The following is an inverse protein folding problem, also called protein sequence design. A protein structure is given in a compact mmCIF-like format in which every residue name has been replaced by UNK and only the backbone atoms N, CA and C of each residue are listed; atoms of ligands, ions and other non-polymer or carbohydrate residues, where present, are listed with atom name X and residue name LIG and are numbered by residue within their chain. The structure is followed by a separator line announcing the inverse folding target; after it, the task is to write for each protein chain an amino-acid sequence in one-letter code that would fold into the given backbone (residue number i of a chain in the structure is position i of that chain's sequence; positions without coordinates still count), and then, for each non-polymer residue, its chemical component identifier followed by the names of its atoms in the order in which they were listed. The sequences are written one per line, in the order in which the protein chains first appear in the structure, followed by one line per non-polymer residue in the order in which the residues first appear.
data_IF_953112545021
#
_entry.id   IF_953112545021
#
_cell.length_a   1.000
_cell.length_b   1.000
_cell.length_c   1.000
_cell.angle_alpha   90.00
_cell.angle_beta   90.00
_cell.angle_gamma   90.00
#
_symmetry.space_group_name_H-M   'P 1'
#
loop_
_entity.id
_entity.type
_entity.pdbx_description
1 polymer ?
#
# COMPACT_ATOMS: atom_id res chain seq x y z
N UNK A 1 -6.58 3.81 15.55
CA UNK A 1 -5.72 3.12 14.85
C UNK A 1 -6.14 2.25 13.67
N UNK A 2 -5.51 2.98 12.02
CA UNK A 2 -6.12 2.87 10.75
C UNK A 2 -5.76 1.54 10.51
N UNK A 3 -4.53 0.97 11.00
CA UNK A 3 -4.00 -0.94 10.74
C UNK A 3 -2.38 -0.77 10.57
N UNK A 4 -2.27 -1.73 10.51
CA UNK A 4 -1.05 -2.21 10.18
C UNK A 4 0.06 -2.45 9.23
N UNK A 5 0.78 -2.56 8.59
CA UNK A 5 2.02 -2.97 8.13
C UNK A 5 2.71 -3.66 8.75
N UNK A 6 3.12 -5.17 7.92
CA UNK A 6 4.35 -6.14 8.45
C UNK A 6 5.37 -6.27 7.26
N UNK A 7 6.72 -6.79 7.35
CA UNK A 7 7.37 -7.02 6.72
C UNK A 7 8.01 -7.87 7.46
N UNK A 8 8.05 -9.46 6.78
CA UNK A 8 8.52 -10.75 7.26
C UNK A 8 10.02 -10.82 7.09
N UNK A 9 10.69 -10.81 7.91
CA UNK A 9 11.95 -10.99 7.57
C UNK A 9 12.48 -12.52 8.40
N UNK A 10 13.50 -12.99 8.13
CA UNK A 10 14.11 -14.78 8.31
C UNK A 10 14.16 -14.30 10.10
N UNK A 11 14.85 -13.71 10.38
CA UNK A 11 15.31 -12.75 12.10
C UNK A 11 14.24 -12.32 12.82
N UNK A 12 13.45 -11.43 12.00
CA UNK A 12 12.09 -10.85 12.89
C UNK A 12 10.94 -10.11 11.74
N UNK A 13 9.77 -9.84 12.54
CA UNK A 13 9.18 -8.84 11.69
C UNK A 13 8.55 -7.89 12.27
N UNK A 14 9.03 -7.18 11.24
CA UNK A 14 8.61 -5.99 11.55
C UNK A 14 7.11 -5.39 11.42
N UNK A 15 6.75 -4.21 12.56
CA UNK A 15 5.67 -4.10 12.68
C UNK A 15 5.17 -2.46 12.69
N UNK A 16 4.78 -1.76 11.67
CA UNK A 16 4.43 -0.85 11.33
C UNK A 16 3.08 -0.18 12.10
N UNK A 17 2.59 0.76 12.89
CA UNK A 17 1.12 1.41 12.65
C UNK A 17 0.92 2.18 11.48
N UNK A 18 -0.01 2.36 11.19
CA UNK A 18 -0.24 3.13 10.06
C UNK A 18 -1.10 4.75 10.34
N UNK A 19 -0.45 5.53 10.11
CA UNK A 19 -0.55 7.15 10.52
C UNK A 19 -2.17 7.40 9.50
N UNK A 20 -1.81 6.99 8.09
CA UNK A 20 -2.56 7.67 7.19
C UNK A 20 -2.79 6.54 6.33
N UNK A 21 -4.46 6.13 6.35
CA UNK A 21 -4.40 5.40 4.16
C UNK A 21 -5.84 6.19 4.00
N UNK A 22 -5.95 5.77 2.90
CA UNK A 22 -6.55 6.49 1.97
C UNK A 22 -6.80 5.09 0.53
N UNK A 23 -8.26 5.67 -0.39
CA UNK A 23 -8.46 4.75 -1.10
C UNK A 23 -9.31 5.36 -1.99
N UNK A 24 -9.61 5.97 -2.99
CA UNK A 24 -10.47 6.49 -3.82
C UNK A 24 -10.74 5.74 -5.33
N UNK A 25 -11.70 5.35 -5.88
CA UNK A 25 -11.73 4.88 -7.19
C UNK A 25 -11.87 6.74 -8.16
N UNK A 26 -10.84 6.69 -9.41
CA UNK A 26 -10.88 8.37 -9.66
C UNK A 26 -11.18 7.40 -11.67
N UNK A 27 -12.12 8.51 -12.14
CA UNK A 27 -12.25 8.38 -13.43
C UNK A 27 -11.60 9.09 -14.31
N UNK A 28 -10.47 8.71 -14.90
CA UNK A 28 -9.61 9.41 -15.86
C UNK A 28 -9.55 8.50 -17.20
N UNK A 29 -9.54 9.56 -18.29
CA UNK A 29 -9.12 8.81 -19.76
C UNK A 29 -9.86 7.54 -19.82
N UNK A 30 -11.24 7.87 -19.73
CA UNK A 30 -12.44 7.30 -19.78
C UNK A 30 -12.69 5.83 -19.31
N UNK A 31 -11.21 5.90 -18.45
CA UNK A 31 -11.43 4.50 -17.15
C UNK A 31 -11.50 4.94 -15.59
N UNK A 32 -11.83 3.61 -15.10
CA UNK A 32 -12.19 3.91 -13.47
C UNK A 32 -10.65 3.36 -13.28
N UNK A 33 -9.44 4.25 -12.08
CA UNK A 33 -8.42 3.82 -11.22
C UNK A 33 -8.57 4.14 -10.28
N UNK A 34 -7.96 3.26 -9.87
CA UNK A 34 -7.62 2.56 -8.22
C UNK A 34 -6.51 3.54 -8.04
N UNK A 35 -6.81 4.35 -6.65
CA UNK A 35 -5.84 5.15 -5.89
C UNK A 35 -5.43 4.77 -4.81
N UNK A 36 -4.87 4.62 -4.08
CA UNK A 36 -4.57 3.95 -2.76
C UNK A 36 -3.15 4.57 -2.64
N UNK A 37 -3.61 5.28 -0.89
CA UNK A 37 -2.22 5.86 -0.47
C UNK A 37 -1.77 5.39 1.10
N UNK A 38 -1.07 4.49 1.66
CA UNK A 38 -0.92 4.18 3.01
C UNK A 38 0.14 4.35 3.70
N UNK A 39 0.80 4.99 4.59
CA UNK A 39 1.75 5.81 5.10
C UNK A 39 2.15 5.15 6.68
N UNK A 40 2.97 5.01 6.80
CA UNK A 40 3.17 4.34 8.14
C UNK A 40 3.40 5.71 9.23
N UNK A 41 3.66 5.23 10.62
CA UNK A 41 3.68 6.49 11.78
C UNK A 41 5.40 6.68 11.73
N UNK A 42 5.78 7.44 12.03
CA UNK A 42 7.15 7.71 12.55
C UNK A 42 7.58 6.86 14.04
N UNK A 43 6.50 6.73 14.86
CA UNK A 43 6.50 6.26 16.02
C UNK A 43 6.41 4.42 16.27
N UNK A 44 8.14 3.86 16.17
CA UNK A 44 8.51 2.67 16.40
C UNK A 44 7.99 2.72 17.77
N UNK A 45 7.17 1.63 17.99
CA UNK A 45 7.52 1.55 19.89
C UNK A 45 8.61 1.21 20.20
N UNK A 46 9.36 2.19 20.70
CA UNK A 46 11.00 1.75 21.04
C UNK A 46 11.34 0.57 22.10
N UNK A 47 11.85 -0.31 21.43
CA UNK A 47 12.28 -1.71 21.96
C UNK A 47 13.77 -1.53 22.68
N UNK A 48 13.75 -1.42 24.22
CA UNK A 48 15.30 -1.22 24.60
C UNK A 48 16.11 -2.72 24.39
N UNK A 49 17.42 -2.50 23.57
CA UNK A 49 17.80 -3.66 23.29
C UNK A 49 17.78 -4.23 22.04
N UNK A 50 16.97 -3.83 20.92
CA UNK A 50 16.66 -3.58 19.46
C UNK A 50 16.86 -2.51 18.91
N UNK A 51 18.38 -2.43 18.43
CA UNK A 51 18.82 -1.39 17.57
C UNK A 51 18.58 -1.66 16.24
N UNK A 52 18.12 -2.47 15.73
CA UNK A 52 17.22 -2.87 14.61
C UNK A 52 15.94 -1.68 14.51
N UNK A 53 14.99 -1.95 15.60
CA UNK A 53 13.78 -2.02 15.78
C UNK A 53 13.65 -0.18 15.67
N UNK A 54 14.79 0.37 16.07
CA UNK A 54 14.95 2.02 16.96
C UNK A 54 15.61 2.33 15.61
N UNK A 55 15.68 2.25 14.55
CA UNK A 55 16.42 3.17 13.11
C UNK A 55 15.76 2.50 11.45
N UNK A 56 14.38 2.03 11.87
CA UNK A 56 13.53 1.49 10.64
C UNK A 56 13.37 2.96 10.06
N UNK A 57 13.24 2.87 8.22
CA UNK A 57 12.22 4.04 8.01
C UNK A 57 10.70 3.97 7.66
N UNK A 58 10.62 4.97 7.46
CA UNK A 58 8.79 5.40 7.58
C UNK A 58 8.64 4.45 6.00
N UNK A 59 7.67 4.31 6.22
CA UNK A 59 7.58 3.69 4.67
C UNK A 59 5.85 3.63 4.39
N UNK A 60 6.06 4.34 2.87
CA UNK A 60 4.41 4.56 2.30
C UNK A 60 4.33 4.21 0.94
N UNK A 61 3.47 2.84 0.73
CA UNK A 61 2.74 2.41 0.00
C UNK A 61 1.69 3.34 -0.75
N UNK A 62 1.96 3.15 -2.36
CA UNK A 62 1.14 3.92 -3.32
C UNK A 62 0.26 2.82 -4.41
N UNK A 63 -0.79 2.76 -4.87
CA UNK A 63 -1.19 2.52 -6.08
C UNK A 63 -1.60 3.20 -6.94
N UNK A 64 -1.07 3.34 -7.91
CA UNK A 64 -1.73 4.67 -9.00
C UNK A 64 -1.81 4.26 -10.59
N UNK A 65 -2.85 5.16 -11.44
CA UNK A 65 -3.28 4.51 -12.65
C UNK A 65 -3.50 2.99 -13.13
N UNK A 66 -3.55 2.25 -12.07
CA UNK A 66 -4.32 0.42 -12.02
C UNK A 66 -6.11 0.49 -12.19
N UNK A 67 -5.99 0.54 -13.28
CA UNK A 67 -7.48 0.41 -13.95
C UNK A 67 -8.25 -0.84 -13.43
N UNK A 68 -9.24 -0.61 -13.10
CA UNK A 68 -10.43 -1.36 -12.65
C UNK A 68 -11.83 -1.31 -12.64
N UNK A 69 -12.87 -2.39 -12.88
CA UNK A 69 -13.95 -2.95 -13.59
C UNK A 69 -15.01 -1.81 -12.97
N UNK A 70 -14.70 -1.07 -11.84
CA UNK A 70 -15.98 -0.81 -10.58
C UNK A 70 -15.50 1.15 -10.75
N UNK A 71 -16.74 1.30 -10.64
CA UNK A 71 -17.11 2.95 -11.02
C UNK A 71 -17.05 3.55 -9.26
N UNK A 72 -17.15 3.01 -8.03
CA UNK A 72 -17.27 3.79 -6.77
C UNK A 72 -16.96 2.32 -5.76
N UNK A 73 -15.93 3.31 -4.29
CA UNK A 73 -15.34 2.65 -3.45
C UNK A 73 -16.04 1.60 -2.78
N UNK A 74 -17.38 1.80 -3.23
CA UNK A 74 -18.67 1.00 -2.50
C UNK A 74 -18.73 -0.65 -3.06
N UNK A 75 -18.15 -0.41 -4.78
CA UNK A 75 -18.18 -1.24 -5.18
C UNK A 75 -17.05 -2.51 -5.12
N UNK A 76 -15.50 -2.19 -4.32
CA UNK A 76 -14.48 -2.70 -4.23
C UNK A 76 -14.96 -3.88 -2.90
N UNK A 77 -16.47 -3.88 -2.27
CA UNK A 77 -16.26 -4.73 -1.38
C UNK A 77 -16.82 -6.30 -2.08
N UNK A 78 -15.75 -6.90 -1.10
CA UNK A 78 -15.63 -8.39 -1.72
C UNK A 78 -14.77 -8.78 -2.86
N UNK A 79 -13.63 -7.58 -3.78
CA UNK A 79 -13.01 -7.51 -4.76
C UNK A 79 -11.77 -7.83 -4.50
N UNK A 80 -10.87 -8.48 -5.23
CA UNK A 80 -9.38 -8.75 -5.30
C UNK A 80 -9.19 -8.81 -6.24
N UNK A 81 -7.87 -7.95 -6.47
CA UNK A 81 -7.02 -7.81 -7.76
C UNK A 81 -5.53 -8.10 -7.55
N UNK A 82 -4.67 -8.61 -8.43
CA UNK A 82 -3.77 -8.62 -9.02
C UNK A 82 -2.61 -7.75 -9.71
N UNK A 83 -1.88 -6.59 -9.34
CA UNK A 83 -1.74 -5.72 -9.48
C UNK A 83 0.01 -6.01 -9.81
N UNK A 84 0.27 -5.80 -11.09
CA UNK A 84 2.14 -5.71 -11.56
C UNK A 84 2.55 -4.37 -10.98
N UNK A 85 3.62 -4.18 -10.35
CA UNK A 85 4.49 -3.36 -10.13
C UNK A 85 5.22 -2.38 -11.39
N UNK A 86 4.87 -2.98 -11.99
CA UNK A 86 4.88 -2.27 -13.68
C UNK A 86 4.51 -2.94 -14.79
N UNK A 87 4.31 -2.59 -15.89
CA UNK A 87 3.69 -3.04 -17.29
C UNK A 87 4.01 -2.15 -18.40
N UNK A 88 4.18 -3.18 -19.70
CA UNK A 88 4.13 -2.07 -20.76
C UNK A 88 3.26 -2.27 -22.15
N UNK A 89 2.94 -1.14 -22.31
CA UNK A 89 1.21 -1.14 -23.38
C UNK A 89 1.76 -0.32 -24.26
N UNK A 90 1.57 -0.76 -25.29
CA UNK A 90 1.40 -0.05 -26.75
C UNK A 90 0.06 0.68 -26.59
N UNK A 91 0.36 1.93 -27.29
CA UNK A 91 -0.76 3.00 -27.45
C UNK A 91 -1.51 3.28 -28.19
N UNK A 92 -1.96 4.06 -28.97
CA UNK A 92 -2.94 4.01 -29.99
C UNK A 92 -2.10 4.62 -31.46
N UNK A 93 -0.95 5.21 -31.19
CA UNK A 93 -0.42 5.60 -32.23
C UNK A 93 0.88 4.32 -32.69
N UNK A 94 1.36 3.37 -31.67
CA UNK A 94 1.98 2.11 -31.84
C UNK A 94 3.77 2.64 -30.92
N UNK A 95 3.26 3.52 -30.25
CA UNK A 95 4.57 3.78 -29.02
C UNK A 95 4.61 2.66 -27.51
N UNK A 96 5.13 2.29 -27.33
CA UNK A 96 5.40 1.44 -25.99
C UNK A 96 5.36 2.58 -24.90
N UNK A 97 4.92 2.90 -23.56
CA UNK A 97 4.10 3.27 -22.95
C UNK A 97 4.85 2.41 -21.57
N UNK A 98 5.53 3.10 -20.54
CA UNK A 98 5.95 2.73 -19.48
C UNK A 98 4.90 2.96 -18.49
N UNK A 99 4.11 1.71 -18.04
CA UNK A 99 3.37 2.19 -16.57
C UNK A 99 3.91 1.46 -15.71
N UNK A 100 3.62 2.22 -14.58
CA UNK A 100 4.40 1.76 -12.67
C UNK A 100 3.07 2.07 -12.13
N UNK A 101 2.18 0.94 -11.47
CA UNK A 101 1.28 0.93 -11.23
C UNK A 101 1.59 1.14 -9.37
N UNK A 102 2.14 0.34 -8.68
CA UNK A 102 2.47 0.52 -7.27
C UNK A 102 3.89 1.10 -6.89
N UNK A 103 4.16 1.36 -5.78
CA UNK A 103 5.29 1.87 -5.09
C UNK A 103 5.50 1.94 -3.59
N UNK A 104 6.99 1.14 -2.98
CA UNK A 104 6.77 1.32 -2.21
C UNK A 104 8.07 2.47 -1.84
N UNK A 105 7.96 3.40 -0.79
CA UNK A 105 8.71 4.88 -0.92
C UNK A 105 9.10 4.16 0.73
N UNK A 106 10.73 4.56 1.20
CA UNK A 106 11.25 4.66 2.26
C UNK A 106 11.63 5.88 2.30
N UNK A 107 11.04 6.52 3.53
CA UNK A 107 11.26 8.22 4.36
C UNK A 107 11.34 9.39 2.99
N UNK A 108 10.86 9.39 2.04
CA UNK A 108 10.50 10.05 1.00
C UNK A 108 11.98 10.02 0.08
N UNK A 109 12.60 8.85 0.61
CA UNK A 109 14.07 9.23 -0.14
C UNK A 109 14.92 8.13 -1.27
N UNK A 110 14.07 6.84 -0.64
CA UNK A 110 14.27 5.70 -1.66
C UNK A 110 13.05 5.26 -2.16
N UNK A 111 12.50 4.56 -3.23
CA UNK A 111 11.74 4.06 -3.81
C UNK A 111 12.48 2.18 -4.42
N UNK A 112 11.25 1.62 -3.22
CA UNK A 112 11.41 -0.29 -3.59
C UNK A 112 10.32 -0.54 -4.68
N UNK A 113 10.91 -1.57 -5.59
CA UNK A 113 10.04 -2.38 -6.22
C UNK A 113 9.00 -3.21 -5.23
N UNK A 114 7.91 -3.73 -5.83
CA UNK A 114 7.13 -4.66 -4.89
C UNK A 114 6.81 -5.39 -6.30
N UNK A 115 6.39 -6.64 -5.70
CA UNK A 115 6.34 -7.75 -6.45
C UNK A 115 5.54 -8.66 -5.99
N UNK A 116 4.15 -9.59 -7.20
CA UNK A 116 3.21 -9.86 -6.58
C UNK A 116 1.57 -9.63 -5.68
N UNK A 117 1.46 -8.07 -5.90
CA UNK A 117 1.10 -7.68 -5.36
C UNK A 117 -0.80 -7.58 -5.09
N UNK A 118 -1.10 -8.48 -4.42
CA UNK A 118 -2.22 -8.88 -4.23
C UNK A 118 -2.98 -8.51 -3.85
N UNK A 119 -4.05 -7.54 -3.56
CA UNK A 119 -5.38 -6.42 -2.86
C UNK A 119 -6.69 -7.39 -2.96
N UNK A 120 -6.82 -7.31 -1.43
CA UNK A 120 -8.00 -7.94 -1.12
C UNK A 120 -9.19 -6.89 -0.19
N UNK A 121 -10.32 -6.55 -1.08
CA UNK A 121 -10.99 -5.52 -0.09
C UNK A 121 -12.14 -6.49 0.27
N UNK A 122 -12.12 -6.36 1.78
CA UNK A 122 -13.61 -6.37 2.58
C UNK A 122 -14.54 -5.56 3.32
N UNK A 123 -14.98 -5.62 4.28
CA UNK A 123 -15.42 -5.14 5.39
C UNK A 123 -14.69 -5.65 6.68
N UNK A 124 -14.49 -4.02 7.51
CA UNK A 124 -14.04 -4.09 9.12
C UNK A 124 -15.23 -4.92 9.86
N UNK A 125 -15.32 -4.94 10.91
CA UNK A 125 -16.60 -5.21 11.97
C UNK A 125 -17.19 -4.27 12.07
N UNK A 126 -17.14 -2.86 11.85
CA UNK A 126 -17.67 -1.69 11.61
C UNK A 126 -18.43 -1.67 10.53
N UNK A 127 -18.10 -2.39 9.19
CA UNK A 127 -18.69 -2.40 8.08
C UNK A 127 -17.87 -1.03 7.05
N UNK A 128 -16.60 -0.73 7.44
CA UNK A 128 -15.86 0.21 6.71
C UNK A 128 -14.85 -1.04 5.88
N UNK A 129 -15.24 -0.09 4.95
CA UNK A 129 -13.30 -0.56 3.79
C UNK A 129 -12.57 -0.76 4.40
N UNK A 130 -12.07 -2.36 3.68
CA UNK A 130 -10.68 -2.56 4.64
C UNK A 130 -9.75 -3.29 3.40
N UNK A 131 -8.79 -2.92 3.47
CA UNK A 131 -7.95 -3.20 2.85
C UNK A 131 -6.83 -4.54 3.01
N UNK A 132 -6.61 -5.27 2.45
CA UNK A 132 -5.44 -6.34 2.76
C UNK A 132 -4.78 -6.34 1.60
N UNK A 133 -3.35 -5.84 1.55
CA UNK A 133 -2.43 -6.08 0.37
C UNK A 133 -1.25 -6.93 0.88
N UNK A 134 -0.98 -7.86 0.37
CA UNK A 134 -0.03 -8.07 0.25
C UNK A 134 0.93 -8.54 -0.81
N UNK A 135 2.61 -8.57 -0.67
CA UNK A 135 3.08 -8.93 -1.70
C UNK A 135 4.73 -9.36 -1.02
N UNK A 136 5.70 -9.02 -2.05
CA UNK A 136 7.12 -9.37 -2.04
C UNK A 136 7.87 -7.44 -2.08
N UNK A 137 8.73 -7.23 -1.36
CA UNK A 137 9.85 -6.09 -1.76
C UNK A 137 10.92 -6.45 -1.86
N UNK A 138 12.01 -5.70 -2.64
CA UNK A 138 13.45 -5.72 -1.95
C UNK A 138 13.53 -5.70 -0.68
N UNK A 139 14.58 -6.68 0.01
CA UNK A 139 15.08 -6.90 0.85
C UNK A 139 15.89 -5.54 1.33
N UNK A 140 15.24 -4.24 2.30
CA UNK A 140 15.82 -2.88 2.85
C UNK A 140 16.52 -3.65 4.39
N UNK A 141 16.80 -4.28 4.67
CA UNK A 141 17.61 -4.94 5.54
C UNK A 141 19.02 -5.21 5.82
N UNK A 142 18.63 -6.42 5.14
CA UNK A 142 19.93 -7.38 5.21
C UNK A 142 20.25 -7.42 3.43
N UNK A 143 19.42 -6.80 2.63
CA UNK A 143 19.68 -7.13 0.78
C UNK A 143 20.09 -8.25 0.21
N UNK A 144 19.92 -9.42 1.00
CA UNK A 144 19.68 -10.94 0.87
C UNK A 144 18.66 -11.28 0.02
N UNK A 145 17.20 -11.81 0.50
CA UNK A 145 16.42 -11.67 0.15
C UNK A 145 14.94 -11.48 0.16
N UNK A 146 14.64 -11.24 -1.02
CA UNK A 146 13.06 -10.49 -1.21
C UNK A 146 12.10 -10.24 0.13
N UNK A 147 11.61 -9.19 1.01
CA UNK A 147 11.11 -9.05 1.81
C UNK A 147 9.47 -9.28 1.39
N UNK A 148 8.69 -10.11 2.23
CA UNK A 148 7.31 -10.16 2.43
C UNK A 148 6.77 -9.63 2.99
N UNK A 149 5.71 -8.91 2.31
CA UNK A 149 4.67 -7.77 3.03
C UNK A 149 3.54 -8.01 2.93
N UNK A 150 2.69 -7.86 4.41
CA UNK A 150 1.49 -7.18 4.31
C UNK A 150 0.48 -6.04 4.67
N UNK A 151 -0.07 -5.45 4.39
CA UNK A 151 -1.11 -4.15 4.38
C UNK A 151 -2.18 -4.79 5.35
N UNK A 152 -2.40 -4.25 6.09
CA UNK A 152 -4.34 -4.41 6.77
C UNK A 152 -4.61 -3.04 7.71
N UNK A 153 -5.30 -2.26 6.54
CA UNK A 153 -5.89 -0.98 6.85
C UNK A 153 -7.43 -1.12 6.89
N UNK A 154 -8.35 -0.40 7.46
CA UNK A 154 -9.59 0.25 7.56
C UNK A 154 -9.92 1.07 6.81
N UNK A 155 -10.31 1.81 5.71
CA UNK A 155 -10.76 3.11 4.96
C UNK A 155 -11.86 3.91 5.94
N UNK A 156 -11.14 4.15 7.41
CA UNK A 156 -12.28 5.22 7.93
C UNK A 156 -12.12 6.44 7.63
N UNK A 157 -13.30 7.79 7.56
CA UNK A 157 -13.35 8.72 6.84
C UNK A 157 -13.09 9.14 8.51
N UNK A 158 -11.93 10.16 8.79
CA UNK A 158 -11.62 10.74 9.62
C UNK A 158 -12.98 12.13 10.02
N UNK A 159 -13.29 12.00 10.64
CA UNK A 159 -14.50 13.24 11.15
C UNK A 159 -13.52 14.27 11.88
N UNK A 160 -13.78 15.28 10.74
CA UNK A 160 -12.78 16.27 11.25
C UNK A 160 -13.84 17.03 12.19
N UNK A 161 -13.56 17.07 13.84
CA UNK A 161 -13.84 17.91 14.28
C UNK A 161 -13.41 19.18 14.42
N UNK A 162 -14.43 19.73 13.61
CA UNK A 162 -14.36 21.19 13.78
C UNK A 162 -14.47 21.64 14.99
N UNK A 163 -13.72 21.87 15.80
CA UNK A 163 -14.15 23.02 16.87
C UNK A 163 -14.78 24.24 16.61
N UNK A 164 -15.74 24.51 16.96
CA UNK A 164 -16.69 25.81 17.03
C UNK A 164 -15.88 27.03 17.44
#
# INVERSE_FOLDING_TARGET
MKGLIKFYHPDETLEYHIRKCFCKVVFLNKKNTLVVEIESDDDLDHVEEDSYQNEYPQVSFSIEDFEIPVKTIQQLYGKSFQIPSYDEKENENGEVEELYYTNLNLNDEEDLETDNNELKFGKDEQGNLKLIWQGYCEDFITQEDPLRFKVSCSFINDILEIDD
#
